data_IF_671001594565
#
_entry.id   IF_671001594565
#
_cell.length_a   1.000
_cell.length_b   1.000
_cell.length_c   1.000
_cell.angle_alpha   90.00
_cell.angle_beta   90.00
_cell.angle_gamma   90.00
#
_symmetry.space_group_name_H-M   'P 1'
#
loop_
_entity.id
_entity.type
_entity.pdbx_description
1 polymer ?
#
# COMPACT_ATOMS: atom_id res chain seq x y z
N UNK A 1 -7.21 -12.09 -16.84
CA UNK A 1 -6.14 -11.97 -15.74
C UNK A 1 -4.51 -11.45 -16.78
N UNK A 2 -3.73 -10.91 -15.95
CA UNK A 2 -2.30 -10.89 -16.24
C UNK A 2 -1.26 -11.33 -15.09
N UNK A 3 -0.08 -11.83 -15.32
CA UNK A 3 0.79 -12.32 -14.62
C UNK A 3 1.63 -11.59 -14.07
N UNK A 4 1.99 -10.19 -14.09
CA UNK A 4 1.92 -9.18 -13.50
C UNK A 4 1.05 -7.98 -12.89
N UNK A 5 0.02 -8.76 -12.61
CA UNK A 5 -1.31 -7.84 -11.72
C UNK A 5 -0.71 -7.32 -10.15
N UNK A 6 -0.58 -9.22 -9.87
CA UNK A 6 -0.28 -9.54 -8.33
C UNK A 6 0.93 -9.07 -7.62
N UNK A 7 1.29 -8.28 -6.59
CA UNK A 7 2.53 -8.26 -6.14
C UNK A 7 2.60 -9.07 -5.09
N UNK A 8 3.52 -10.40 -4.69
CA UNK A 8 3.52 -11.18 -4.18
C UNK A 8 4.61 -11.03 -2.90
N UNK A 9 5.43 -10.06 -3.00
CA UNK A 9 6.33 -9.63 -2.41
C UNK A 9 5.49 -8.37 -1.07
N UNK A 10 5.57 -8.84 -0.08
CA UNK A 10 5.12 -7.71 1.02
C UNK A 10 6.06 -6.41 1.23
N UNK A 11 7.47 -6.68 0.94
CA UNK A 11 8.29 -5.30 0.95
C UNK A 11 7.56 -4.62 -0.56
N UNK A 12 7.77 -4.76 -0.89
CA UNK A 12 7.80 -4.24 -2.09
C UNK A 12 6.71 -3.69 -2.13
N UNK A 13 5.29 -4.53 -2.43
CA UNK A 13 3.83 -4.08 -1.91
C UNK A 13 3.84 -2.69 -0.71
N UNK A 14 4.79 -2.65 -0.07
CA UNK A 14 4.45 -1.92 1.50
C UNK A 14 5.60 -0.77 0.94
N UNK A 15 6.55 -1.42 -0.20
CA UNK A 15 7.32 0.03 -0.55
C UNK A 15 6.60 0.99 -0.96
N UNK A 16 5.43 0.59 -1.83
CA UNK A 16 4.50 1.08 -3.49
C UNK A 16 3.61 2.01 -2.26
N UNK A 17 3.26 1.51 -1.33
CA UNK A 17 2.11 2.37 -0.57
C UNK A 17 2.76 3.40 -0.03
N UNK A 18 3.97 3.40 0.89
CA UNK A 18 4.61 4.43 1.59
C UNK A 18 4.77 5.85 0.48
N UNK A 19 5.56 4.97 -0.71
CA UNK A 19 5.14 6.32 -2.26
C UNK A 19 4.48 6.72 -2.31
N UNK A 20 2.81 6.44 -2.62
CA UNK A 20 1.51 6.39 -2.17
C UNK A 20 1.33 7.55 -1.18
N UNK A 21 2.10 7.92 -0.29
CA UNK A 21 1.63 8.20 0.93
C UNK A 21 2.53 10.03 0.85
N UNK A 22 3.14 9.76 0.32
CA UNK A 22 4.75 10.34 0.31
C UNK A 22 4.75 11.02 -0.70
N UNK A 23 4.63 10.41 -1.87
CA UNK A 23 4.93 11.30 -2.99
C UNK A 23 4.09 12.35 -3.70
N UNK A 24 2.59 10.71 -3.17
CA UNK A 24 1.15 11.38 -4.12
C UNK A 24 1.59 10.50 -5.24
N UNK A 25 2.16 9.35 -5.64
CA UNK A 25 2.55 8.60 -6.65
C UNK A 25 2.09 7.15 -6.75
N UNK A 26 2.28 6.47 -7.54
CA UNK A 26 2.32 4.98 -8.01
C UNK A 26 2.75 5.15 -9.43
N UNK A 27 3.87 4.06 -9.40
CA UNK A 27 4.27 2.78 -11.27
C UNK A 27 3.24 2.63 -11.79
N UNK A 28 3.53 2.72 -12.77
CA UNK A 28 2.26 1.84 -14.01
C UNK A 28 3.16 0.14 -14.11
N UNK A 29 2.99 -0.24 -14.54
CA UNK A 29 3.09 -1.39 -15.39
C UNK A 29 3.98 -1.07 -16.89
N UNK A 30 3.60 0.20 -16.90
CA UNK A 30 4.62 0.72 -18.36
C UNK A 30 5.99 1.56 -17.97
N UNK A 31 5.99 1.31 -16.51
CA UNK A 31 7.26 2.81 -15.59
C UNK A 31 6.53 3.89 -15.54
N UNK A 32 5.30 4.42 -15.76
CA UNK A 32 5.22 5.77 -16.04
C UNK A 32 4.17 6.09 -14.45
N UNK A 33 4.82 7.20 -14.04
CA UNK A 33 3.74 7.69 -12.93
C UNK A 33 2.70 7.97 -12.82
N UNK A 34 1.61 7.44 -12.04
CA UNK A 34 -0.01 7.88 -11.86
C UNK A 34 -0.25 8.65 -10.80
N UNK A 35 -0.51 9.93 -10.57
CA UNK A 35 -0.80 10.63 -9.56
C UNK A 35 -1.85 10.04 -8.92
N UNK A 36 -1.84 9.59 -7.94
CA UNK A 36 -2.87 9.32 -6.35
C UNK A 36 -2.61 10.19 -5.14
N UNK A 37 -4.48 9.97 -5.13
CA UNK A 37 -4.51 11.08 -3.04
C UNK A 37 -4.90 9.31 -2.97
N UNK A 38 -4.69 8.69 -1.97
CA UNK A 38 -5.06 8.02 -0.83
C UNK A 38 -5.21 8.16 0.43
N UNK A 39 -6.78 7.91 1.04
CA UNK A 39 -6.60 8.35 2.28
C UNK A 39 -7.29 6.97 3.12
N UNK A 40 -7.19 6.01 2.65
CA UNK A 40 -7.38 4.63 3.10
C UNK A 40 -6.68 3.74 1.97
N UNK A 41 -5.80 2.64 2.63
CA UNK A 41 -5.65 1.47 2.10
C UNK A 41 -6.50 0.02 2.22
N UNK A 42 -7.05 -0.37 1.31
CA UNK A 42 -7.72 -1.64 1.23
C UNK A 42 -6.53 -2.71 1.19
N UNK A 43 -6.83 -3.82 1.97
CA UNK A 43 -5.93 -4.89 2.38
C UNK A 43 -6.88 -6.07 2.20
N UNK A 44 -6.07 -6.95 1.57
CA UNK A 44 -7.50 -8.45 1.34
C UNK A 44 -6.47 -9.27 1.99
N UNK A 45 -7.69 -10.35 2.87
CA UNK A 45 -7.04 -11.24 3.43
C UNK A 45 -7.16 -12.33 3.22
N UNK A 46 -7.58 -12.89 1.79
CA UNK A 46 -7.93 -13.87 1.22
C UNK A 46 -6.76 -14.45 0.11
N UNK A 47 -5.80 -13.98 0.20
CA UNK A 47 -4.45 -14.58 -0.36
C UNK A 47 -3.10 -15.10 0.35
N UNK A 48 -2.11 -16.37 0.06
CA UNK A 48 -1.51 -16.47 1.10
C UNK A 48 -0.23 -15.32 0.77
N UNK A 49 0.25 -14.97 2.42
CA UNK A 49 1.01 -13.89 2.62
C UNK A 49 0.46 -12.45 2.71
N UNK A 50 -1.24 -12.80 2.84
CA UNK A 50 -1.67 -11.13 3.14
C UNK A 50 -1.12 -10.95 4.67
N UNK A 51 -1.28 -11.71 5.53
CA UNK A 51 -1.11 -11.10 7.08
C UNK A 51 0.28 -11.20 7.30
N UNK A 52 1.33 -11.71 6.25
CA UNK A 52 2.67 -11.03 6.19
C UNK A 52 3.06 -9.87 5.68
N UNK A 53 2.12 -9.56 4.78
CA UNK A 53 1.46 -8.10 3.85
C UNK A 53 1.25 -7.00 4.55
N UNK A 54 0.36 -7.09 5.51
CA UNK A 54 -0.64 -6.72 6.72
C UNK A 54 0.66 -6.01 7.48
N UNK A 55 1.37 -7.16 8.54
CA UNK A 55 2.43 -6.89 9.28
C UNK A 55 3.52 -6.31 8.88
N UNK A 56 3.86 -6.27 7.74
CA UNK A 56 5.24 -5.80 7.21
C UNK A 56 5.06 -4.11 7.07
N UNK A 57 3.68 -3.49 6.36
CA UNK A 57 2.90 -2.61 6.03
C UNK A 57 2.91 -1.80 7.49
N UNK A 58 2.12 -2.26 8.20
CA UNK A 58 1.96 -1.54 9.32
C UNK A 58 3.22 -1.16 10.22
N UNK A 59 4.46 -2.15 10.39
CA UNK A 59 5.66 -2.07 10.76
C UNK A 59 6.34 -0.55 10.15
N UNK A 60 6.23 -0.59 8.28
CA UNK A 60 6.86 0.22 8.05
C UNK A 60 6.39 1.94 8.31
N UNK A 61 4.67 1.85 8.31
CA UNK A 61 4.03 2.49 8.13
C UNK A 61 4.30 3.34 10.09
N UNK A 62 4.44 2.88 10.77
CA UNK A 62 4.82 3.23 12.01
C UNK A 62 5.94 3.75 12.02
N UNK A 63 7.42 2.95 12.14
CA UNK A 63 8.60 3.51 11.58
C UNK A 63 8.83 4.47 10.89
N UNK A 64 7.90 5.27 9.75
CA UNK A 64 7.91 6.15 9.60
C UNK A 64 7.20 7.43 9.96
N UNK A 65 6.47 7.25 11.31
CA UNK A 65 5.77 8.00 12.40
C UNK A 65 4.32 8.51 11.35
N UNK A 66 3.82 7.50 10.72
CA UNK A 66 2.57 7.43 9.69
C UNK A 66 1.36 6.82 10.90
N UNK A 67 0.90 7.72 11.44
CA UNK A 67 -0.43 7.24 12.12
C UNK A 67 -1.63 6.01 11.86
N UNK A 68 -1.77 5.27 12.27
CA UNK A 68 -2.87 4.62 11.50
C UNK A 68 -3.96 4.97 12.33
N UNK A 69 -5.51 5.00 11.89
CA UNK A 69 -6.44 5.43 12.46
C UNK A 69 -7.64 5.07 11.37
N UNK A 70 -8.74 4.82 12.16
CA UNK A 70 -9.80 4.66 11.21
C UNK A 70 -10.21 6.39 10.24
N UNK A 71 -10.84 5.80 9.69
CA UNK A 71 -11.15 7.28 8.19
C UNK A 71 -11.81 7.95 9.67
N UNK A 72 -11.89 9.18 9.31
CA UNK A 72 -12.37 9.98 10.16
C UNK A 72 -13.88 10.12 9.49
N UNK A 73 -15.04 10.02 10.21
CA UNK A 73 -16.35 10.23 9.63
C UNK A 73 -15.91 11.99 9.45
N UNK A 74 -16.94 12.79 8.55
CA UNK A 74 -17.17 13.96 7.95
C UNK A 74 -18.38 14.32 8.96
N UNK A 75 -18.69 13.78 10.89
CA UNK A 75 -19.31 14.62 10.70
C UNK A 75 -19.45 15.90 11.64
#
# INVERSE_FOLDING_TARGET
SRADALLTDPVEAAKRVLRMLREGKVQSVEGRDVDVRAETICIHGDSPGAVEFANELRTRLEDQGVRISAPQSPL
#
